data_IF_939260435671
#
_entry.id   IF_939260435671
#
_cell.length_a   1.000
_cell.length_b   1.000
_cell.length_c   1.000
_cell.angle_alpha   90.00
_cell.angle_beta   90.00
_cell.angle_gamma   90.00
#
_symmetry.space_group_name_H-M   'P 1'
#
loop_
_entity.id
_entity.type
_entity.pdbx_description
1 polymer ?
#
# COMPACT_ATOMS: atom_id res chain seq x y z
N UNK A 1 12.58 8.47 -4.67
CA UNK A 1 14.24 8.74 -4.28
C UNK A 1 13.93 6.81 -3.70
N UNK A 2 14.71 6.12 -5.17
CA UNK A 2 15.36 4.97 -5.10
C UNK A 2 16.38 4.95 -4.46
N UNK A 3 16.37 4.14 -3.75
CA UNK A 3 17.72 3.36 -2.94
C UNK A 3 18.28 2.14 -3.94
N UNK A 4 19.54 2.71 -4.05
CA UNK A 4 20.58 1.76 -4.88
C UNK A 4 20.33 0.36 -4.95
N UNK A 5 19.14 -0.23 -5.56
CA UNK A 5 19.04 -1.62 -5.46
C UNK A 5 20.10 -2.68 -6.48
N UNK A 6 20.83 -1.78 -7.50
CA UNK A 6 21.98 -2.22 -8.44
C UNK A 6 23.03 -2.67 -7.34
N UNK A 7 23.44 -1.47 -6.44
CA UNK A 7 24.14 -1.35 -5.61
C UNK A 7 24.99 -2.75 -4.70
N UNK A 8 23.58 -3.50 -4.29
CA UNK A 8 23.58 -4.58 -3.89
C UNK A 8 23.20 -5.84 -4.43
N UNK A 9 23.13 -5.81 -5.74
CA UNK A 9 23.06 -7.08 -7.18
C UNK A 9 24.69 -7.26 -7.05
N UNK A 10 25.17 -6.23 -7.82
CA UNK A 10 26.78 -5.49 -7.85
C UNK A 10 27.57 -6.97 -6.67
N UNK A 11 27.16 -6.39 -5.79
CA UNK A 11 27.88 -7.30 -4.06
C UNK A 11 27.80 -8.72 -3.98
N UNK A 12 26.77 -8.57 -4.28
CA UNK A 12 26.42 -9.91 -4.26
C UNK A 12 26.91 -11.32 -5.13
N UNK A 13 27.13 -11.15 -6.17
CA UNK A 13 27.60 -11.13 -7.43
C UNK A 13 29.21 -11.51 -6.83
N UNK A 14 29.82 -10.10 -6.28
CA UNK A 14 31.29 -10.08 -5.84
C UNK A 14 31.39 -10.66 -4.40
N UNK A 15 30.73 -11.16 -3.45
CA UNK A 15 30.82 -11.96 -2.51
C UNK A 15 30.77 -13.49 -2.79
N UNK A 16 29.95 -13.85 -3.95
CA UNK A 16 29.83 -14.92 -4.53
C UNK A 16 31.17 -15.75 -4.69
N UNK A 17 31.32 -14.70 -5.67
CA UNK A 17 32.99 -14.97 -6.54
C UNK A 17 34.18 -15.27 -5.50
N UNK A 18 34.22 -14.65 -4.27
CA UNK A 18 35.16 -14.43 -3.31
C UNK A 18 35.21 -15.47 -2.25
N UNK A 19 33.69 -16.05 -1.65
CA UNK A 19 33.91 -17.02 -0.98
C UNK A 19 33.70 -18.84 -1.94
N UNK A 20 34.39 -18.47 -3.15
CA UNK A 20 35.26 -19.79 -4.03
C UNK A 20 36.53 -19.17 -3.96
N UNK A 21 36.78 -18.10 -3.81
CA UNK A 21 38.49 -17.81 -3.85
C UNK A 21 39.41 -17.64 -2.87
N UNK A 22 38.37 -17.82 -1.56
CA UNK A 22 39.25 -17.52 -0.30
C UNK A 22 40.61 -18.73 -0.45
N UNK A 23 41.97 -18.92 -0.41
CA UNK A 23 43.10 -19.40 -0.95
C UNK A 23 43.76 -19.88 0.35
N UNK A 24 44.51 -21.18 0.25
CA UNK A 24 45.12 -21.61 1.32
C UNK A 24 46.77 -21.01 1.88
N UNK A 25 46.87 -19.58 2.44
CA UNK A 25 48.68 -19.51 2.59
C UNK A 25 48.27 -19.38 4.27
N UNK A 26 47.80 -19.38 5.16
CA UNK A 26 47.89 -19.39 6.57
C UNK A 26 46.78 -20.28 7.30
N UNK A 27 45.90 -20.23 6.79
CA UNK A 27 44.88 -21.10 7.58
C UNK A 27 44.25 -22.55 7.93
N UNK A 28 44.32 -23.01 8.78
CA UNK A 28 43.77 -24.32 8.51
C UNK A 28 42.62 -24.80 8.01
N UNK A 29 42.35 -25.74 7.49
CA UNK A 29 40.73 -26.43 6.47
C UNK A 29 39.75 -25.74 7.69
N UNK A 30 39.52 -25.74 8.67
CA UNK A 30 38.17 -25.49 9.39
C UNK A 30 37.73 -24.19 9.65
N UNK A 31 38.98 -23.05 9.66
CA UNK A 31 38.89 -21.75 9.25
C UNK A 31 38.69 -21.08 8.13
N UNK A 32 38.83 -21.41 7.40
CA UNK A 32 38.17 -21.97 5.60
C UNK A 32 37.20 -22.20 5.83
N UNK A 33 36.84 -23.55 6.30
CA UNK A 33 35.40 -23.67 6.08
C UNK A 33 34.35 -22.83 6.76
N UNK A 34 34.75 -22.29 7.77
CA UNK A 34 33.80 -21.20 8.64
C UNK A 34 33.47 -20.07 7.98
N UNK A 35 34.59 -19.40 7.22
CA UNK A 35 34.88 -18.44 7.02
C UNK A 35 33.65 -18.24 5.62
N UNK A 36 34.02 -19.13 5.05
CA UNK A 36 33.29 -19.74 3.64
C UNK A 36 31.47 -19.76 4.01
N UNK A 37 30.89 -20.67 5.37
CA UNK A 37 29.77 -20.72 5.87
C UNK A 37 29.44 -18.99 6.31
N UNK A 38 29.92 -18.40 7.10
CA UNK A 38 29.13 -17.07 7.57
C UNK A 38 29.36 -16.30 6.12
N UNK A 39 29.94 -16.40 5.18
CA UNK A 39 30.15 -15.39 4.15
C UNK A 39 28.57 -16.08 3.12
N UNK A 40 28.69 -17.24 3.12
CA UNK A 40 27.13 -17.34 2.56
C UNK A 40 25.99 -17.11 3.74
N UNK A 41 26.11 -16.87 4.53
CA UNK A 41 25.32 -16.61 5.48
C UNK A 41 24.88 -14.87 5.57
N UNK A 42 25.95 -14.27 5.69
CA UNK A 42 25.82 -12.74 5.24
C UNK A 42 25.00 -12.44 3.80
N UNK A 43 25.56 -13.32 3.05
CA UNK A 43 24.64 -13.21 1.25
C UNK A 43 23.04 -13.33 1.61
N UNK A 44 23.32 -14.62 1.87
CA UNK A 44 21.64 -15.01 2.51
C UNK A 44 21.00 -13.89 3.34
N UNK A 45 21.50 -13.10 4.03
CA UNK A 45 21.09 -11.99 4.72
C UNK A 45 20.98 -10.29 4.33
N UNK A 46 21.83 -10.38 3.28
CA UNK A 46 21.65 -9.38 2.38
C UNK A 46 20.44 -9.30 1.25
N UNK A 47 20.28 -10.48 1.02
CA UNK A 47 19.63 -10.83 -0.35
C UNK A 47 17.80 -10.87 0.28
N UNK A 48 17.89 -11.31 1.56
CA UNK A 48 16.55 -10.82 2.35
C UNK A 48 16.57 -9.34 2.97
N UNK A 49 17.28 -8.48 3.09
CA UNK A 49 17.32 -7.32 3.55
C UNK A 49 17.18 -6.81 2.31
N UNK A 50 17.49 -6.94 0.94
CA UNK A 50 17.21 -6.74 -0.63
C UNK A 50 15.53 -6.34 -0.78
N UNK A 51 15.22 -7.51 -0.57
CA UNK A 51 13.91 -7.96 -1.36
C UNK A 51 12.90 -7.26 -0.15
N UNK A 52 13.64 -7.26 1.43
CA UNK A 52 12.25 -6.30 2.19
C UNK A 52 12.61 -5.03 2.28
N UNK A 53 13.48 -4.73 1.38
CA UNK A 53 13.48 -2.99 0.49
C UNK A 53 12.80 -2.58 -0.15
N UNK A 54 13.04 -3.55 -1.47
CA UNK A 54 12.51 -3.36 -2.94
C UNK A 54 10.92 -3.45 -2.07
N UNK A 55 10.38 -3.88 -1.09
CA UNK A 55 8.88 -4.40 -0.86
C UNK A 55 8.45 -2.96 -0.35
N UNK A 56 9.50 -2.89 0.53
CA UNK A 56 9.16 -1.08 1.33
C UNK A 56 9.12 -0.59 0.39
N UNK A 57 9.94 -0.12 -0.29
CA UNK A 57 10.04 1.21 -1.57
C UNK A 57 8.72 1.00 -2.25
N UNK A 58 8.41 0.47 -2.94
CA UNK A 58 7.01 -0.48 -3.65
C UNK A 58 5.80 0.34 -2.62
N UNK A 59 5.97 -0.29 -1.37
CA UNK A 59 4.85 0.29 -0.53
C UNK A 59 4.35 1.61 -0.02
N UNK A 60 5.74 2.21 0.52
CA UNK A 60 5.85 3.53 0.55
C UNK A 60 5.70 4.00 -0.64
N UNK A 61 6.11 4.27 -1.66
CA UNK A 61 5.41 4.73 -3.31
C UNK A 61 4.44 4.81 -3.33
N UNK A 62 3.83 3.62 -2.97
CA UNK A 62 2.08 3.79 -3.21
C UNK A 62 1.62 4.80 -2.05
N UNK A 63 1.94 4.68 -1.24
CA UNK A 63 1.47 5.49 0.01
C UNK A 63 1.39 7.22 -0.19
N UNK A 64 2.75 7.41 -0.46
CA UNK A 64 3.35 8.96 -0.87
C UNK A 64 2.31 9.06 -2.06
N UNK A 65 2.95 9.02 -3.22
CA UNK A 65 2.97 9.16 -4.66
C UNK A 65 1.60 8.76 -5.20
N UNK A 66 0.90 7.48 -4.83
CA UNK A 66 -0.35 7.27 -5.43
C UNK A 66 -1.39 8.46 -4.75
N UNK A 67 -1.50 7.74 -3.33
CA UNK A 67 -2.26 8.32 -2.10
C UNK A 67 -2.08 9.49 -1.21
N UNK A 68 -1.10 10.18 -1.73
CA UNK A 68 -0.67 11.42 -1.27
C UNK A 68 -0.27 11.63 0.05
N UNK A 69 -0.18 10.33 1.30
CA UNK A 69 -0.10 10.26 2.15
C UNK A 69 1.32 10.24 2.69
N UNK A 70 1.38 10.86 3.92
CA UNK A 70 3.28 10.45 4.27
C UNK A 70 3.17 9.11 5.57
N UNK A 71 4.71 8.81 5.13
CA UNK A 71 5.11 8.10 5.74
C UNK A 71 4.79 8.08 7.07
N UNK A 72 4.71 6.37 8.11
CA UNK A 72 4.95 6.65 9.42
C UNK A 72 6.35 7.45 9.85
N UNK A 73 6.32 8.00 11.05
CA UNK A 73 7.48 8.53 11.60
C UNK A 73 8.60 7.53 12.18
N UNK A 74 9.71 7.59 11.96
CA UNK A 74 10.76 6.37 12.06
C UNK A 74 10.78 5.61 10.47
N UNK A 75 10.65 6.08 9.18
CA UNK A 75 11.18 5.55 8.61
C UNK A 75 12.52 5.43 8.13
N UNK A 76 12.87 4.08 7.81
CA UNK A 76 14.11 3.64 8.28
C UNK A 76 15.81 4.64 7.80
N UNK A 77 16.02 4.91 9.07
CA UNK A 77 17.90 5.80 8.68
C UNK A 77 18.22 4.90 7.67
N UNK A 78 18.22 5.63 6.18
CA UNK A 78 18.51 5.28 5.06
C UNK A 78 20.35 5.55 5.25
N UNK A 79 20.70 6.11 5.89
CA UNK A 79 22.20 6.31 6.10
C UNK A 79 22.74 4.60 6.87
N UNK A 80 21.44 4.07 8.02
CA UNK A 80 22.18 2.35 8.25
C UNK A 80 22.12 1.83 7.34
N UNK A 81 21.11 1.56 6.68
CA UNK A 81 21.04 0.61 5.38
C UNK A 81 22.00 0.86 4.24
N UNK A 82 22.38 2.01 3.56
CA UNK A 82 22.92 2.69 3.05
C UNK A 82 24.61 1.97 3.84
N UNK A 83 24.83 2.16 4.76
CA UNK A 83 25.99 2.00 5.63
C UNK A 83 26.49 0.19 5.30
N UNK A 84 25.72 -0.43 5.92
CA UNK A 84 25.60 -2.03 5.94
C UNK A 84 25.43 -2.32 4.23
N UNK A 85 25.14 -1.82 3.78
CA UNK A 85 24.93 -1.85 1.89
C UNK A 85 26.55 -1.72 1.07
N UNK A 86 26.68 -0.63 1.66
CA UNK A 86 27.94 0.27 1.08
C UNK A 86 29.20 -0.23 1.98
N UNK A 87 29.88 -0.96 2.96
CA UNK A 87 30.54 -1.81 3.79
C UNK A 87 32.10 -1.63 2.47
N UNK A 88 32.88 -1.63 2.17
CA UNK A 88 34.11 -2.04 1.42
C UNK A 88 34.52 -3.63 1.37
N UNK A 89 34.70 -4.19 0.39
CA UNK A 89 35.06 -5.80 0.68
C UNK A 89 36.22 -6.14 1.53
N UNK A 90 37.73 -5.16 1.47
CA UNK A 90 38.59 -4.91 2.47
C UNK A 90 38.29 -5.28 3.64
N UNK A 91 37.38 -4.21 4.31
CA UNK A 91 36.57 -4.57 5.43
C UNK A 91 35.93 -6.00 6.10
N UNK A 92 35.35 -6.26 4.76
CA UNK A 92 34.49 -7.57 5.03
C UNK A 92 35.63 -9.04 5.09
N UNK A 93 36.78 -8.79 4.83
CA UNK A 93 37.33 -9.71 4.58
C UNK A 93 38.35 -10.22 5.98
N UNK A 94 39.17 -8.35 6.44
CA UNK A 94 38.99 -7.79 7.75
C UNK A 94 38.39 -7.85 8.81
N UNK A 95 37.35 -8.25 8.83
CA UNK A 95 36.22 -9.06 9.99
C UNK A 95 35.98 -10.80 9.90
N UNK A 96 36.86 -11.04 8.94
CA UNK A 96 36.92 -12.48 9.02
C UNK A 96 38.61 -13.28 9.83
N UNK A 97 39.48 -12.40 9.28
CA UNK A 97 40.82 -12.01 9.69
C UNK A 97 40.83 -11.45 11.46
N UNK A 98 39.90 -10.21 11.79
CA UNK A 98 40.19 -9.70 13.00
C UNK A 98 39.48 -9.92 14.23
N UNK A 99 39.64 -10.19 15.42
CA UNK A 99 39.34 -10.29 16.41
C UNK A 99 38.45 -9.42 17.44
N UNK A 100 38.10 -8.16 16.88
CA UNK A 100 38.08 -7.24 17.31
C UNK A 100 36.45 -6.27 16.74
N UNK A 101 35.99 -6.96 15.45
CA UNK A 101 35.01 -6.99 14.42
C UNK A 101 34.76 -8.18 13.54
N UNK A 102 34.22 -9.00 14.22
CA UNK A 102 33.42 -10.66 13.55
C UNK A 102 32.25 -10.14 12.47
N UNK A 103 32.82 -11.18 11.56
CA UNK A 103 31.72 -11.28 10.83
C UNK A 103 30.33 -11.64 11.01
N UNK A 104 29.93 -12.25 11.72
CA UNK A 104 29.16 -12.46 12.70
C UNK A 104 28.15 -11.65 12.84
N UNK A 105 28.97 -10.56 13.91
CA UNK A 105 28.45 -9.43 14.43
C UNK A 105 27.51 -8.09 13.24
N UNK A 106 28.84 -8.18 12.04
CA UNK A 106 28.09 -7.64 10.58
C UNK A 106 26.60 -8.24 10.41
N UNK A 107 26.36 -9.52 10.09
CA UNK A 107 25.46 -10.45 10.01
C UNK A 107 24.43 -10.51 10.80
N UNK A 108 24.27 -10.01 11.83
CA UNK A 108 23.93 -9.39 13.11
C UNK A 108 22.39 -8.15 13.01
N UNK A 109 24.17 -7.31 12.31
CA UNK A 109 23.47 -5.78 11.67
C UNK A 109 22.37 -5.88 10.63
N UNK A 110 22.89 -6.48 9.89
CA UNK A 110 22.50 -6.84 8.24
C UNK A 110 20.69 -7.29 8.72
N UNK A 111 20.45 -8.35 9.88
CA UNK A 111 19.15 -9.24 10.55
C UNK A 111 18.38 -8.04 11.19
N UNK A 112 18.93 -7.51 12.13
CA UNK A 112 18.40 -6.33 12.90
C UNK A 112 17.99 -5.18 12.11
N UNK A 113 18.47 -4.54 11.18
CA UNK A 113 18.53 -3.28 10.27
C UNK A 113 16.88 -4.36 9.22
N UNK A 114 17.28 -5.34 8.80
CA UNK A 114 15.81 -6.40 7.89
C UNK A 114 14.23 -6.18 8.80
N UNK A 115 14.49 -6.66 10.11
CA UNK A 115 13.59 -6.53 11.16
C UNK A 115 12.65 -5.11 11.42
N UNK A 116 13.72 -4.27 11.06
CA UNK A 116 13.34 -2.60 11.46
C UNK A 116 12.81 -2.54 9.73
N UNK A 117 12.99 -2.47 8.56
CA UNK A 117 12.73 -2.62 7.38
C UNK A 117 11.31 -3.33 7.53
N UNK A 118 11.01 -4.47 8.22
CA UNK A 118 10.04 -5.21 8.18
C UNK A 118 8.74 -4.41 8.83
N UNK A 119 9.11 -4.33 10.11
CA UNK A 119 8.56 -3.46 10.95
C UNK A 119 7.06 -2.90 10.23
N UNK A 120 8.48 -1.32 9.43
CA UNK A 120 7.93 -0.26 9.07
C UNK A 120 7.29 -0.77 7.99
N UNK A 121 7.69 -1.96 7.08
CA UNK A 121 6.64 -2.21 6.04
C UNK A 121 5.29 -2.69 6.58
N UNK A 122 5.13 -2.97 7.76
CA UNK A 122 4.00 -3.65 8.19
C UNK A 122 3.00 -2.49 8.70
N UNK A 123 3.54 -1.52 8.95
CA UNK A 123 2.67 0.19 9.29
C UNK A 123 2.69 0.52 8.02
N UNK A 124 3.51 0.33 6.67
CA UNK A 124 2.75 1.10 5.27
C UNK A 124 1.64 0.14 5.31
N UNK A 125 1.75 -1.08 5.10
CA UNK A 125 0.62 -1.93 4.72
C UNK A 125 -0.27 -2.16 5.80
N UNK A 126 -0.45 -1.60 7.41
CA UNK A 126 -1.46 -1.40 8.05
C UNK A 126 -2.08 -0.04 7.29
N UNK A 127 -1.67 0.97 7.38
CA UNK A 127 -2.20 2.19 6.41
C UNK A 127 -2.85 2.14 5.20
N UNK A 128 -2.12 1.20 4.27
CA UNK A 128 -2.35 1.01 3.36
C UNK A 128 -3.79 0.10 2.75
N UNK A 129 -3.66 -0.62 3.92
CA UNK A 129 -5.41 -1.53 4.11
C UNK A 129 -6.39 -0.42 4.35
N UNK A 130 -5.87 0.47 5.27
CA UNK A 130 -6.69 1.27 6.02
C UNK A 130 -7.72 2.47 4.78
N UNK A 131 -6.60 2.89 4.31
CA UNK A 131 -7.01 3.32 3.01
C UNK A 131 -7.46 2.77 2.35
N UNK A 132 -7.69 2.00 1.69
CA UNK A 132 -8.53 0.66 0.87
C UNK A 132 -9.68 0.30 1.46
N UNK A 133 -9.59 0.28 2.82
CA UNK A 133 -11.10 0.44 3.43
C UNK A 133 -12.15 1.37 3.43
N UNK A 134 -11.19 2.62 3.61
CA UNK A 134 -12.38 3.39 3.64
C UNK A 134 -12.71 3.97 2.25
N UNK A 135 -12.08 4.12 1.45
CA UNK A 135 -11.63 4.40 0.09
C UNK A 135 -13.60 2.79 -0.96
N UNK A 136 -12.94 1.93 -0.71
CA UNK A 136 -13.91 0.75 -0.98
C UNK A 136 -15.47 1.30 -0.20
N UNK A 137 -15.15 2.09 0.86
CA UNK A 137 -16.78 2.51 1.51
C UNK A 137 -17.03 3.30 1.46
N UNK A 138 -16.27 4.62 0.61
CA UNK A 138 -16.52 5.63 -0.43
C UNK A 138 -17.75 5.13 -1.64
N UNK A 139 -16.84 4.17 -2.05
CA UNK A 139 -17.62 3.75 -3.32
C UNK A 139 -18.44 3.18 -3.27
N UNK A 140 -19.15 2.23 -2.05
CA UNK A 140 -20.21 1.12 -1.91
C UNK A 140 -21.26 2.70 -1.63
N UNK A 141 -21.15 3.69 -0.85
CA UNK A 141 -21.93 4.83 -0.75
C UNK A 141 -21.99 5.26 -1.65
N UNK A 142 -20.99 5.56 -2.94
CA UNK A 142 -21.57 6.38 -3.67
C UNK A 142 -22.28 5.45 -5.21
N UNK A 143 -22.08 4.38 -4.65
CA UNK A 143 -23.18 3.09 -5.45
C UNK A 143 -24.60 3.31 -4.97
N UNK A 144 -24.51 3.22 -3.88
CA UNK A 144 -25.79 3.11 -2.98
C UNK A 144 -26.51 4.68 -3.24
N UNK A 145 -25.98 5.69 -3.69
CA UNK A 145 -26.78 7.39 -3.87
C UNK A 145 -26.63 6.78 -5.37
N UNK A 146 -25.76 6.75 -6.35
CA UNK A 146 -26.86 6.29 -7.64
C UNK A 146 -27.94 5.26 -8.10
N UNK A 147 -28.03 4.13 -6.94
CA UNK A 147 -28.94 3.92 -6.54
C UNK A 147 -30.18 3.59 -6.82
N UNK A 148 -30.54 5.03 -6.39
CA UNK A 148 -31.42 5.98 -5.72
C UNK A 148 -31.66 7.24 -6.85
N UNK A 149 -30.76 7.69 -7.30
CA UNK A 149 -30.86 9.55 -8.18
C UNK A 149 -30.59 8.52 -9.86
N UNK A 150 -31.21 7.08 -10.31
CA UNK A 150 -30.94 7.20 -11.60
C UNK A 150 -30.25 6.12 -12.06
N UNK A 151 -29.10 6.00 -11.32
CA UNK A 151 -28.27 4.75 -11.81
C UNK A 151 -27.34 5.10 -13.11
N UNK A 152 -26.54 6.44 -13.01
CA UNK A 152 -25.99 6.90 -14.33
C UNK A 152 -24.85 5.84 -14.77
N UNK A 153 -25.33 5.36 -16.17
CA UNK A 153 -24.15 3.90 -16.37
C UNK A 153 -22.53 4.53 -16.42
N UNK A 154 -22.18 5.74 -16.50
CA UNK A 154 -20.87 6.08 -16.28
C UNK A 154 -20.30 6.21 -15.15
N UNK A 155 -21.42 7.04 -14.16
CA UNK A 155 -21.25 6.61 -12.60
C UNK A 155 -20.69 5.76 -11.84
N UNK A 156 -21.47 4.42 -12.83
CA UNK A 156 -21.52 3.23 -12.17
C UNK A 156 -20.13 2.52 -12.79
N UNK A 157 -19.98 2.76 -13.58
CA UNK A 157 -18.43 2.63 -14.49
C UNK A 157 -17.61 2.79 -13.89
N UNK A 158 -17.36 4.29 -13.19
CA UNK A 158 -16.69 4.88 -12.73
C UNK A 158 -16.02 3.93 -11.41
N UNK A 159 -17.25 3.82 -10.43
CA UNK A 159 -17.30 3.40 -9.38
C UNK A 159 -16.46 2.07 -9.56
N UNK A 160 -17.25 0.94 -10.18
CA UNK A 160 -16.58 -0.53 -10.52
C UNK A 160 -15.00 -0.20 -10.80
N UNK A 161 -14.77 0.64 -11.68
CA UNK A 161 -13.38 1.15 -12.03
C UNK A 161 -12.54 1.52 -10.62
N UNK A 162 -13.05 2.12 -10.00
CA UNK A 162 -12.49 2.71 -8.74
C UNK A 162 -12.40 1.54 -7.46
N UNK A 163 -13.07 0.81 -7.48
CA UNK A 163 -13.09 -0.10 -6.68
C UNK A 163 -12.46 -1.48 -7.31
N UNK A 164 -12.09 -1.63 -8.92
CA UNK A 164 -11.20 -2.67 -9.52
C UNK A 164 -9.92 -2.24 -9.22
N UNK A 165 -9.41 -1.37 -9.11
CA UNK A 165 -8.33 -0.49 -9.23
C UNK A 165 -7.77 -0.65 -7.52
N UNK A 166 -8.48 -0.37 -6.26
CA UNK A 166 -8.30 -0.60 -5.37
C UNK A 166 -7.81 -1.80 -4.80
N UNK A 167 -8.99 -3.35 -4.92
CA UNK A 167 -8.37 -4.12 -5.21
C UNK A 167 -7.25 -4.53 -5.62
N UNK A 168 -6.59 -4.16 -6.25
CA UNK A 168 -5.64 -4.40 -7.63
C UNK A 168 -4.53 -3.52 -7.19
N UNK A 169 -4.48 -2.59 -6.33
CA UNK A 169 -3.09 -1.98 -6.26
C UNK A 169 -1.78 -2.40 -5.41
N UNK A 170 -2.39 -3.58 -4.22
CA UNK A 170 -1.41 -4.14 -3.73
C UNK A 170 -0.81 -5.07 -4.82
N UNK A 171 -1.45 -5.38 -6.03
CA UNK A 171 -0.38 -6.49 -6.99
C UNK A 171 0.72 -6.07 -7.31
N UNK A 172 2.17 -7.28 -7.30
CA UNK A 172 3.65 -6.81 -7.39
C UNK A 172 3.75 -6.56 -8.78
N UNK A 173 2.70 -6.57 -9.37
CA UNK A 173 3.88 -6.34 -10.78
C UNK A 173 2.89 -4.97 -11.31
N UNK A 174 2.72 -4.04 -10.56
CA UNK A 174 2.64 -2.88 -11.36
C UNK A 174 3.12 -2.09 -10.62
N UNK A 175 4.17 -1.21 -11.43
CA UNK A 175 5.15 -0.41 -10.86
C UNK A 175 4.17 0.97 -10.35
N UNK A 176 5.19 1.79 -9.34
CA UNK A 176 4.06 2.71 -9.07
C UNK A 176 3.85 3.79 -9.65
N UNK A 177 4.64 4.12 -10.48
CA UNK A 177 4.43 5.35 -11.91
C UNK A 177 3.24 4.86 -12.16
N UNK A 178 2.50 3.35 -13.13
CA UNK A 178 1.95 3.12 -13.38
C UNK A 178 1.00 3.29 -12.43
N UNK A 179 0.61 2.84 -11.37
CA UNK A 179 -0.66 3.23 -10.35
C UNK A 179 -0.86 4.25 -9.93
N UNK A 180 0.10 5.26 -9.98
CA UNK A 180 0.04 7.05 -10.19
C UNK A 180 -1.20 7.31 -11.25
N UNK A 181 -0.71 7.25 -12.12
CA UNK A 181 -1.16 7.83 -13.44
C UNK A 181 -2.48 6.88 -13.65
N UNK A 182 -2.56 5.97 -13.15
CA UNK A 182 -3.94 5.13 -12.48
C UNK A 182 -4.79 5.61 -11.77
N UNK A 183 -4.51 6.25 -11.14
CA UNK A 183 -5.26 6.49 -10.00
C UNK A 183 -5.44 8.04 -9.84
N UNK A 184 -4.88 8.96 -10.68
CA UNK A 184 -4.97 9.99 -11.35
C UNK A 184 -6.20 10.14 -11.59
N UNK A 185 -6.28 9.18 -13.00
CA UNK A 185 -7.50 9.40 -13.73
C UNK A 185 -8.92 8.87 -13.20
N UNK A 186 -8.64 7.81 -12.16
CA UNK A 186 -9.74 7.37 -11.88
C UNK A 186 -10.67 8.08 -10.68
N UNK A 187 -9.49 8.82 -9.91
CA UNK A 187 -9.76 9.72 -8.45
C UNK A 187 -10.37 10.77 -8.97
N UNK A 188 -10.25 11.78 -10.01
CA UNK A 188 -10.77 12.90 -10.51
C UNK A 188 -11.91 12.75 -11.35
N UNK A 189 -12.65 11.45 -11.73
CA UNK A 189 -13.85 11.05 -12.17
C UNK A 189 -14.70 10.70 -10.82
N UNK A 190 -14.07 9.74 -9.80
CA UNK A 190 -14.83 9.65 -8.70
C UNK A 190 -15.32 10.75 -7.86
N UNK A 191 -14.33 11.50 -7.84
CA UNK A 191 -14.68 13.11 -6.87
C UNK A 191 -15.88 13.94 -7.78
N UNK A 192 -15.88 13.67 -8.67
CA UNK A 192 -17.32 14.44 -9.70
C UNK A 192 -18.87 13.21 -8.80
N UNK A 193 -18.54 12.69 -8.13
CA UNK A 193 -20.09 11.67 -7.65
C UNK A 193 -20.49 11.90 -5.98
N UNK A 194 -20.97 11.75 -5.69
CA UNK A 194 -21.71 12.07 -3.75
C UNK A 194 -21.06 10.70 -3.62
N UNK A 195 -19.97 11.06 -2.13
CA UNK A 195 -19.39 9.75 -1.65
C UNK A 195 -19.92 9.62 -0.29
N UNK A 196 -20.47 10.61 -0.02
CA UNK A 196 -20.76 10.71 1.35
C UNK A 196 -22.73 11.07 1.42
N UNK A 197 -23.17 10.29 2.49
CA UNK A 197 -24.72 10.65 2.60
C UNK A 197 -25.17 11.95 3.57
N UNK A 198 -24.21 12.52 4.30
CA UNK A 198 -23.86 13.42 4.91
C UNK A 198 -23.78 14.62 4.17
N UNK A 199 -22.87 14.59 3.01
CA UNK A 199 -22.70 15.88 2.01
C UNK A 199 -23.98 16.19 1.07
N UNK A 200 -24.58 14.61 0.81
CA UNK A 200 -25.52 14.73 0.13
C UNK A 200 -26.92 15.22 0.83
N UNK A 201 -26.65 15.15 2.05
CA UNK A 201 -28.13 15.43 2.78
C UNK A 201 -28.49 16.60 3.13
N UNK A 202 -27.01 17.42 3.50
CA UNK A 202 -26.85 19.09 3.26
C UNK A 202 -26.79 20.05 2.26
N UNK A 203 -26.73 19.07 0.78
CA UNK A 203 -26.74 19.65 -0.35
C UNK A 203 -28.39 19.87 -0.72
N UNK A 204 -28.89 19.05 -0.29
CA UNK A 204 -30.44 19.13 -0.65
C UNK A 204 -31.27 19.25 0.65
N UNK A 205 -30.68 19.29 1.72
CA UNK A 205 -31.58 20.46 2.69
C UNK A 205 -32.18 19.22 3.45
N UNK A 206 -32.16 17.78 3.43
CA UNK A 206 -32.70 16.55 3.61
C UNK A 206 -32.53 16.41 5.37
N UNK A 207 -33.31 15.82 6.00
CA UNK A 207 -33.48 15.20 7.25
C UNK A 207 -32.96 14.26 7.68
N UNK A 208 -32.25 13.77 9.19
CA UNK A 208 -32.08 12.52 8.87
C UNK A 208 -33.07 11.49 9.02
N UNK A 209 -33.75 11.94 9.21
CA UNK A 209 -34.72 10.34 8.97
C UNK A 209 -35.18 9.76 7.08
N UNK A 210 -35.13 11.68 6.40
CA UNK A 210 -35.26 10.84 4.84
C UNK A 210 -33.89 10.53 4.38
N UNK A 211 -32.44 10.78 5.27
CA UNK A 211 -31.35 9.90 4.50
C UNK A 211 -31.48 8.38 5.22
N UNK A 212 -31.82 8.04 6.47
CA UNK A 212 -32.32 6.15 6.70
C UNK A 212 -33.20 5.62 5.89
N UNK A 213 -34.04 6.53 5.10
CA UNK A 213 -35.02 6.12 4.27
C UNK A 213 -34.88 6.15 3.05
N UNK A 214 -33.64 6.79 2.51
CA UNK A 214 -33.03 6.73 1.05
C UNK A 214 -31.97 5.40 1.07
N UNK A 215 -31.24 5.34 2.22
CA UNK A 215 -30.30 3.77 2.66
C UNK A 215 -30.97 3.00 2.33
N UNK A 216 -32.43 2.51 3.19
CA UNK A 216 -33.11 1.37 3.06
C UNK A 216 -33.59 1.34 1.71
N UNK A 217 -33.48 2.73 0.66
CA UNK A 217 -34.51 2.25 -0.74
C UNK A 217 -32.73 1.73 -1.95
N UNK A 218 -32.20 2.40 -0.74
CA UNK A 218 -30.87 2.08 -2.19
C UNK A 218 -30.36 0.32 -1.69
N UNK A 219 -30.76 -0.09 -0.73
CA UNK A 219 -30.60 -1.78 -0.53
C UNK A 219 -31.23 -2.45 -0.67
N UNK A 220 -32.91 -2.09 -0.89
CA UNK A 220 -34.20 -3.17 -0.99
C UNK A 220 -34.54 -3.04 -2.00
N UNK A 221 -33.69 -1.93 -2.92
CA UNK A 221 -34.99 -1.25 -4.05
C UNK A 221 -36.06 -0.40 -4.44
N UNK A 222 -36.29 -0.98 -3.21
CA UNK A 222 -38.21 -0.44 -2.57
C UNK A 222 -37.63 0.00 -1.29
N UNK A 223 -39.20 1.17 -1.14
CA UNK A 223 -39.35 1.52 -0.10
C UNK A 223 -41.02 1.27 0.10
N UNK A 224 -41.69 1.06 1.41
CA UNK A 224 -42.86 1.33 1.14
C UNK A 224 -43.39 2.58 1.64
N UNK A 225 -44.49 3.27 0.56
CA UNK A 225 -44.53 4.78 0.89
C UNK A 225 -45.27 4.78 2.09
N UNK A 226 -46.15 3.74 2.62
CA UNK A 226 -46.67 3.81 4.06
C UNK A 226 -45.83 3.70 5.53
N UNK A 227 -44.67 3.46 5.10
CA UNK A 227 -43.30 3.42 5.91
C UNK A 227 -42.71 4.57 5.52
N UNK A 228 -43.08 5.63 5.07
CA UNK A 228 -42.58 7.05 4.72
C UNK A 228 -43.00 8.05 5.24
N UNK A 229 -42.46 8.98 6.31
CA UNK A 229 -43.18 10.07 6.71
C UNK A 229 -43.16 11.01 5.52
N UNK A 230 -44.73 11.85 5.11
CA UNK A 230 -45.16 12.94 4.30
C UNK A 230 -43.92 13.60 3.67
N UNK A 231 -43.66 14.03 5.17
CA UNK A 231 -42.20 15.20 5.07
C UNK A 231 -40.94 14.35 4.32
N UNK A 232 -40.86 13.27 4.79
CA UNK A 232 -39.91 12.38 3.65
C UNK A 232 -39.91 12.78 2.35
N UNK A 233 -41.81 12.19 2.12
CA UNK A 233 -41.70 11.88 0.28
C UNK A 233 -42.06 13.38 0.04
N UNK A 234 -41.84 14.25 0.70
CA UNK A 234 -41.83 16.14 0.35
C UNK A 234 -40.06 15.80 -0.16
N UNK A 235 -39.02 16.23 0.73
CA UNK A 235 -38.46 16.62 0.65
C UNK A 235 -37.46 15.35 -0.57
N UNK A 236 -38.25 14.32 -0.66
CA UNK A 236 -37.36 13.85 -1.93
C UNK A 236 -38.23 13.87 -2.99
N UNK A 237 -39.06 14.18 -3.28
CA UNK A 237 -39.66 15.17 -4.38
C UNK A 237 -39.18 16.13 -4.80
N UNK A 238 -38.46 17.08 -3.88
CA UNK A 238 -38.55 18.33 -4.08
C UNK A 238 -36.25 18.00 -4.56
N UNK A 239 -35.84 16.71 -4.45
CA UNK A 239 -34.47 16.72 -5.30
C UNK A 239 -34.98 16.15 -6.23
N UNK A 240 -34.82 16.90 -7.81
CA UNK A 240 -35.04 16.40 -9.04
C UNK A 240 -34.14 15.00 -9.64
N UNK A 241 -33.17 14.60 -8.87
CA UNK A 241 -32.58 13.48 -9.25
C UNK A 241 -33.27 12.36 -8.45
N UNK A 242 -33.70 12.64 -7.15
CA UNK A 242 -34.81 11.26 -6.48
C UNK A 242 -36.43 11.00 -7.18
N UNK A 243 -36.65 11.98 -7.78
CA UNK A 243 -38.12 12.26 -8.63
C UNK A 243 -38.36 11.17 -9.77
N UNK A 244 -37.22 10.67 -10.54
CA UNK A 244 -37.34 9.95 -11.47
C UNK A 244 -37.09 8.38 -10.92
N UNK A 245 -36.88 7.64 -9.66
CA UNK A 245 -36.35 6.58 -9.05
C UNK A 245 -37.72 6.60 -7.69
N UNK A 246 -38.24 7.13 -7.31
CA UNK A 246 -39.86 7.40 -6.44
C UNK A 246 -40.62 7.11 -7.41
N UNK A 247 -40.70 6.11 -8.43
CA UNK A 247 -41.67 5.43 -9.09
C UNK A 247 -42.68 5.47 -7.55
N UNK A 248 -43.43 6.40 -7.10
CA UNK A 248 -44.48 6.71 -6.79
C UNK A 248 -45.80 5.35 -7.55
N UNK A 249 -45.74 4.29 -7.18
CA UNK A 249 -46.64 2.97 -7.15
C UNK A 249 -47.98 3.66 -6.26
N UNK A 250 -48.72 4.45 -6.77
CA UNK A 250 -50.04 4.53 -6.15
C UNK A 250 -50.93 3.31 -6.80
#
# INVERSE_FOLDING_TARGET
MAIQTTSLESKLDSLEQKAVEYDTRTNTEEKVAQSEEDLKELNRALHKLKNSLEEFERQAGILTDVFGESLPKGAIARDKVRSLTNTPQEDILDMIDDSNRSLSSHIDDVRTTREKVNNELRLINDRLKEIQRTKLSDASTAESIQKIVGEDPDAMDTISRYRSFLKSILNPNDSVSRLKSRWQGIEKGFENLDTDWEGFRRRHGLREQTIEDLKTLSQEGKVDLDDLSDESVNEMLDVPELRSTIKVSL
#
